data_IF_913521689853
#
_entry.id   IF_913521689853
#
_cell.length_a   1.000
_cell.length_b   1.000
_cell.length_c   1.000
_cell.angle_alpha   90.00
_cell.angle_beta   90.00
_cell.angle_gamma   90.00
#
_symmetry.space_group_name_H-M   'P 1'
#
loop_
_entity.id
_entity.type
_entity.pdbx_description
1 polymer ?
2 branched ?
3 non-polymer ?
4 non-polymer ?
5 water ?
#
# COMPACT_ATOMS: atom_id res chain seq x y z
N UNK A 1 -1.58 10.99 -55.07
CA UNK A 1 -0.88 11.46 -53.89
C UNK A 1 -1.56 11.37 -52.44
N UNK A 2 -1.43 10.17 -51.71
CA UNK A 2 -2.01 9.59 -50.42
C UNK A 2 -1.84 9.91 -48.91
N UNK A 3 -2.57 10.95 -48.59
CA UNK A 3 -2.72 11.35 -47.23
C UNK A 3 -3.77 10.41 -46.68
N UNK A 4 -4.92 10.26 -47.34
CA UNK A 4 -6.01 9.42 -46.87
C UNK A 4 -5.64 8.12 -46.20
N UNK A 5 -4.86 7.28 -46.85
CA UNK A 5 -4.43 6.00 -46.34
C UNK A 5 -3.71 6.12 -44.98
N UNK A 6 -2.78 7.08 -44.97
CA UNK A 6 -1.98 7.33 -43.81
C UNK A 6 -2.96 7.83 -42.79
N UNK A 7 -3.84 8.78 -43.08
CA UNK A 7 -4.81 9.29 -42.13
C UNK A 7 -5.72 8.27 -41.51
N UNK A 8 -5.84 7.16 -42.21
CA UNK A 8 -6.61 6.05 -41.73
C UNK A 8 -5.75 5.17 -40.86
N UNK A 9 -4.51 4.90 -41.21
CA UNK A 9 -3.68 4.11 -40.34
C UNK A 9 -3.48 4.85 -39.02
N UNK A 10 -3.34 6.17 -39.04
CA UNK A 10 -3.18 6.95 -37.83
C UNK A 10 -4.47 6.88 -37.03
N UNK A 11 -5.62 7.08 -37.70
CA UNK A 11 -6.91 7.08 -37.05
C UNK A 11 -7.11 5.74 -36.32
N UNK A 12 -6.84 4.59 -36.98
CA UNK A 12 -7.13 3.32 -36.33
C UNK A 12 -6.13 3.06 -35.20
N UNK A 13 -4.84 3.36 -35.32
CA UNK A 13 -3.93 3.13 -34.21
C UNK A 13 -4.22 4.12 -33.09
N UNK A 14 -4.51 5.41 -33.26
CA UNK A 14 -4.90 6.31 -32.17
C UNK A 14 -6.26 5.99 -31.47
N UNK A 15 -7.37 5.42 -32.03
CA UNK A 15 -8.51 5.13 -31.16
C UNK A 15 -8.17 3.88 -30.34
N UNK A 16 -7.45 2.91 -30.88
CA UNK A 16 -6.90 1.79 -30.10
C UNK A 16 -5.98 2.22 -28.94
N UNK A 17 -5.12 3.24 -29.06
CA UNK A 17 -4.26 3.72 -27.98
C UNK A 17 -5.19 4.31 -26.94
N UNK A 18 -6.18 5.12 -27.37
CA UNK A 18 -7.18 5.72 -26.49
C UNK A 18 -7.88 4.62 -25.72
N UNK A 19 -8.30 3.58 -26.45
CA UNK A 19 -8.92 2.40 -25.86
C UNK A 19 -7.94 1.68 -24.90
N UNK A 20 -6.66 1.47 -25.22
CA UNK A 20 -5.75 0.79 -24.34
C UNK A 20 -5.36 1.57 -23.08
N UNK A 21 -5.17 2.88 -23.23
CA UNK A 21 -4.71 3.79 -22.21
C UNK A 21 -5.33 3.67 -20.80
N UNK A 22 -6.64 3.70 -20.51
CA UNK A 22 -7.21 3.23 -19.25
C UNK A 22 -6.63 1.95 -18.64
N UNK A 23 -6.51 0.86 -19.39
CA UNK A 23 -6.08 -0.42 -18.86
C UNK A 23 -4.68 -0.34 -18.30
N UNK A 24 -3.76 0.25 -19.07
CA UNK A 24 -2.36 0.39 -18.66
C UNK A 24 -2.22 1.47 -17.60
N UNK A 25 -3.11 2.46 -17.62
CA UNK A 25 -3.21 3.47 -16.58
C UNK A 25 -3.49 2.76 -15.28
N UNK A 26 -4.41 1.78 -15.28
CA UNK A 26 -4.70 0.97 -14.11
C UNK A 26 -3.65 -0.07 -13.85
N UNK A 27 -2.98 -0.55 -14.87
CA UNK A 27 -1.94 -1.53 -14.69
C UNK A 27 -0.78 -0.96 -13.89
N UNK A 28 -0.34 0.23 -14.31
CA UNK A 28 0.83 0.85 -13.72
C UNK A 28 0.59 1.09 -12.25
N UNK A 29 -0.56 1.71 -11.96
CA UNK A 29 -0.98 1.97 -10.61
C UNK A 29 -0.99 0.74 -9.71
N UNK A 30 -1.40 -0.44 -10.20
CA UNK A 30 -1.36 -1.62 -9.38
C UNK A 30 0.07 -2.02 -9.16
N UNK A 31 0.94 -1.84 -10.16
CA UNK A 31 2.36 -2.13 -10.01
C UNK A 31 2.97 -1.15 -9.02
N UNK A 32 2.65 0.13 -8.99
CA UNK A 32 3.14 1.05 -7.97
C UNK A 32 2.57 0.75 -6.55
N UNK A 33 1.36 0.26 -6.26
CA UNK A 33 1.00 -0.03 -4.88
C UNK A 33 1.63 -1.37 -4.52
N UNK A 34 1.97 -2.25 -5.45
CA UNK A 34 2.72 -3.47 -5.15
C UNK A 34 3.97 -3.21 -4.30
N UNK A 35 4.68 -2.17 -4.70
CA UNK A 35 5.87 -1.75 -3.99
C UNK A 35 5.53 -1.34 -2.57
N UNK A 36 4.49 -0.54 -2.40
CA UNK A 36 4.05 -0.10 -1.11
C UNK A 36 3.78 -1.36 -0.30
N UNK A 37 3.04 -2.32 -0.87
CA UNK A 37 2.74 -3.54 -0.16
C UNK A 37 4.05 -4.22 0.12
N UNK A 38 5.09 -4.13 -0.71
CA UNK A 38 6.34 -4.81 -0.39
C UNK A 38 7.26 -4.11 0.61
N UNK A 39 7.29 -2.79 0.65
CA UNK A 39 8.01 -2.09 1.68
C UNK A 39 7.33 -2.30 3.06
N UNK A 40 6.01 -2.43 3.16
CA UNK A 40 5.33 -2.68 4.41
C UNK A 40 5.56 -4.09 4.94
N UNK A 41 5.62 -5.11 4.08
CA UNK A 41 5.82 -6.49 4.51
C UNK A 41 7.20 -6.79 5.03
N UNK A 42 8.20 -6.00 4.58
CA UNK A 42 9.60 -6.09 5.03
C UNK A 42 9.77 -5.97 6.55
N UNK A 43 8.97 -5.03 7.08
CA UNK A 43 8.74 -4.68 8.47
C UNK A 43 7.94 -5.70 9.33
N UNK A 44 7.28 -6.75 8.84
CA UNK A 44 6.50 -7.59 9.72
C UNK A 44 7.34 -8.46 10.64
N UNK A 45 8.56 -8.82 10.25
CA UNK A 45 9.48 -9.64 11.03
C UNK A 45 9.78 -8.94 12.33
N UNK A 46 10.25 -7.70 12.22
CA UNK A 46 10.48 -6.89 13.38
C UNK A 46 9.21 -6.68 14.25
N UNK A 47 7.98 -6.42 13.73
CA UNK A 47 6.80 -6.18 14.58
C UNK A 47 6.40 -7.44 15.32
N UNK A 48 6.46 -8.57 14.60
CA UNK A 48 6.10 -9.89 15.10
C UNK A 48 6.99 -10.24 16.26
N UNK A 49 8.30 -10.07 16.01
CA UNK A 49 9.36 -10.31 16.98
C UNK A 49 9.19 -9.54 18.28
N UNK A 50 8.98 -8.22 18.09
CA UNK A 50 8.74 -7.30 19.16
C UNK A 50 7.51 -7.80 19.89
N UNK A 51 6.38 -8.03 19.28
CA UNK A 51 5.25 -8.47 20.05
C UNK A 51 5.50 -9.80 20.77
N UNK A 52 6.24 -10.68 20.14
CA UNK A 52 6.40 -12.00 20.69
C UNK A 52 7.29 -12.03 21.92
N UNK A 53 8.35 -11.26 21.88
CA UNK A 53 9.21 -11.22 23.04
C UNK A 53 8.60 -10.45 24.19
N UNK A 54 7.51 -9.72 24.02
CA UNK A 54 7.14 -8.85 25.11
C UNK A 54 5.70 -8.78 25.47
N UNK A 55 4.80 -9.08 24.52
CA UNK A 55 3.37 -8.89 24.73
C UNK A 55 2.84 -7.51 24.32
N UNK A 56 3.73 -6.57 23.96
CA UNK A 56 3.34 -5.23 23.57
C UNK A 56 3.69 -5.04 22.09
N UNK A 57 2.88 -4.24 21.37
CA UNK A 57 3.19 -3.89 19.98
C UNK A 57 4.21 -2.77 19.98
N UNK A 58 5.25 -2.77 19.11
CA UNK A 58 6.24 -1.68 19.02
C UNK A 58 5.56 -0.33 18.78
N UNK A 59 5.96 0.70 19.53
CA UNK A 59 5.24 1.94 19.40
C UNK A 59 5.58 2.66 18.13
N UNK A 60 6.82 2.50 17.71
CA UNK A 60 7.28 3.20 16.54
C UNK A 60 8.35 2.43 15.82
N UNK A 61 8.93 3.10 14.84
CA UNK A 61 9.99 2.53 14.05
C UNK A 61 11.12 2.11 14.92
N UNK A 62 11.59 3.00 15.82
CA UNK A 62 12.71 2.78 16.76
C UNK A 62 12.41 1.67 17.80
N UNK A 63 11.26 1.57 18.49
CA UNK A 63 10.90 0.37 19.21
C UNK A 63 11.01 -0.92 18.44
N UNK A 64 10.46 -0.94 17.24
CA UNK A 64 10.45 -2.14 16.41
C UNK A 64 11.88 -2.43 15.89
N UNK A 65 12.78 -1.47 15.96
CA UNK A 65 14.11 -1.73 15.51
C UNK A 65 14.21 -1.62 14.01
N UNK A 66 13.60 -0.60 13.38
CA UNK A 66 13.79 -0.34 11.95
C UNK A 66 14.22 1.13 11.76
N UNK A 67 14.61 1.64 10.56
CA UNK A 67 15.12 3.01 10.42
C UNK A 67 14.11 3.95 11.03
N UNK A 68 14.58 4.61 12.06
CA UNK A 68 13.73 5.46 12.82
C UNK A 68 13.00 6.59 12.15
N UNK A 69 13.35 7.38 11.10
CA UNK A 69 12.35 8.16 10.39
C UNK A 69 11.84 7.25 9.28
N UNK A 70 10.51 7.17 9.20
CA UNK A 70 9.77 6.54 8.11
C UNK A 70 10.24 6.86 6.70
N UNK A 71 10.68 8.11 6.46
CA UNK A 71 11.22 8.53 5.18
C UNK A 71 12.47 7.74 4.84
N UNK A 72 13.11 6.96 5.71
CA UNK A 72 14.23 6.15 5.29
C UNK A 72 13.82 4.80 4.76
N UNK A 73 12.52 4.51 4.87
CA UNK A 73 11.99 3.30 4.27
C UNK A 73 11.15 3.85 3.14
N UNK A 74 11.76 4.02 1.99
CA UNK A 74 11.06 4.60 0.87
C UNK A 74 11.41 3.79 -0.37
N UNK A 75 10.69 4.02 -1.47
CA UNK A 75 10.97 3.32 -2.69
C UNK A 75 10.86 4.28 -3.88
N UNK A 76 10.73 3.68 -5.07
CA UNK A 76 10.50 4.39 -6.31
C UNK A 76 9.14 5.10 -6.17
N UNK A 77 8.09 4.47 -5.65
CA UNK A 77 6.79 5.12 -5.61
C UNK A 77 6.27 5.36 -4.20
N UNK A 78 6.96 4.87 -3.19
CA UNK A 78 6.52 5.01 -1.83
C UNK A 78 7.39 6.07 -1.19
N UNK A 79 6.81 6.98 -0.43
CA UNK A 79 7.55 7.96 0.36
C UNK A 79 8.02 7.45 1.74
N UNK A 80 7.21 6.72 2.50
CA UNK A 80 7.52 6.37 3.88
C UNK A 80 6.62 5.28 4.39
N UNK A 81 7.20 4.37 5.15
CA UNK A 81 6.53 3.22 5.71
C UNK A 81 6.70 3.54 7.17
N UNK A 82 5.62 3.54 7.97
CA UNK A 82 5.65 3.92 9.38
C UNK A 82 5.04 2.94 10.37
N UNK A 83 5.73 2.42 11.41
CA UNK A 83 5.20 1.55 12.49
C UNK A 83 4.63 2.43 13.61
N UNK A 84 3.37 2.28 13.86
CA UNK A 84 2.77 3.08 14.87
C UNK A 84 1.84 2.11 15.56
N UNK A 85 2.29 1.61 16.71
CA UNK A 85 1.60 0.63 17.55
C UNK A 85 1.39 -0.70 16.89
N UNK A 86 2.47 -1.20 16.32
CA UNK A 86 2.42 -2.44 15.60
C UNK A 86 1.76 -2.35 14.22
N UNK A 87 1.11 -1.25 13.77
CA UNK A 87 0.43 -1.19 12.47
C UNK A 87 1.45 -0.55 11.56
N UNK A 88 1.78 -1.11 10.38
CA UNK A 88 2.71 -0.45 9.49
C UNK A 88 1.94 0.10 8.31
N UNK A 89 2.08 1.40 8.05
CA UNK A 89 1.38 2.12 7.00
C UNK A 89 2.32 2.73 5.97
N UNK A 90 2.08 2.42 4.69
CA UNK A 90 2.94 2.91 3.62
C UNK A 90 2.14 3.99 2.92
N UNK A 91 2.81 5.12 2.68
CA UNK A 91 2.29 6.29 1.98
C UNK A 91 2.96 6.33 0.62
N UNK A 92 2.19 6.59 -0.41
CA UNK A 92 2.71 6.69 -1.76
C UNK A 92 3.28 8.08 -1.94
N UNK A 93 4.23 8.20 -2.83
CA UNK A 93 4.85 9.47 -3.09
C UNK A 93 3.85 10.37 -3.80
N UNK A 94 4.17 11.63 -4.11
CA UNK A 94 3.28 12.43 -4.95
C UNK A 94 4.06 12.79 -6.23
N UNK A 95 4.97 11.94 -6.74
CA UNK A 95 5.81 12.22 -7.92
C UNK A 95 6.21 10.91 -8.60
N UNK A 96 6.07 10.74 -9.91
CA UNK A 96 6.40 9.45 -10.50
C UNK A 96 5.34 8.41 -10.16
N UNK A 97 4.19 8.85 -9.66
CA UNK A 97 3.08 8.00 -9.23
C UNK A 97 1.83 8.53 -9.93
N UNK A 98 0.95 7.60 -10.34
CA UNK A 98 -0.34 7.82 -11.02
C UNK A 98 -1.19 8.81 -10.21
N UNK A 99 -1.91 9.83 -10.73
CA UNK A 99 -2.61 10.75 -9.82
C UNK A 99 -3.67 10.12 -8.95
N UNK A 100 -4.42 9.08 -9.35
CA UNK A 100 -5.43 8.62 -8.43
C UNK A 100 -4.82 7.87 -7.24
N UNK A 101 -3.52 7.56 -7.24
CA UNK A 101 -2.96 6.99 -6.03
C UNK A 101 -1.89 7.92 -5.47
N UNK A 102 -1.65 9.18 -5.86
CA UNK A 102 -0.48 9.82 -5.30
C UNK A 102 -0.73 10.32 -3.88
N UNK A 103 0.22 10.04 -2.99
CA UNK A 103 0.14 10.45 -1.61
C UNK A 103 -0.81 9.61 -0.77
N UNK A 104 -1.33 8.50 -1.26
CA UNK A 104 -2.33 7.75 -0.52
C UNK A 104 -1.67 6.57 0.21
N UNK A 105 -2.44 5.86 1.08
CA UNK A 105 -1.84 4.81 1.89
C UNK A 105 -2.62 3.54 2.10
N UNK A 106 -1.89 2.49 2.52
CA UNK A 106 -2.45 1.23 2.97
C UNK A 106 -1.75 0.85 4.28
N UNK A 107 -2.24 -0.21 4.96
CA UNK A 107 -1.74 -0.69 6.24
C UNK A 107 -1.78 -2.20 6.33
N UNK A 108 -0.81 -2.73 7.04
CA UNK A 108 -0.69 -4.14 7.40
C UNK A 108 -0.83 -4.16 8.89
N UNK A 109 -1.58 -5.02 9.58
CA UNK A 109 -1.62 -5.04 11.06
C UNK A 109 -1.73 -6.48 11.52
N UNK A 110 -1.51 -6.87 12.77
CA UNK A 110 -1.64 -8.27 13.13
C UNK A 110 -2.55 -8.41 14.33
N UNK A 111 -2.90 -9.64 14.65
CA UNK A 111 -3.81 -9.95 15.74
C UNK A 111 -3.09 -11.07 16.45
N UNK A 112 -3.18 -11.28 17.77
CA UNK A 112 -2.56 -12.45 18.40
C UNK A 112 -3.37 -13.71 18.37
N UNK A 113 -2.89 -14.74 17.70
CA UNK A 113 -3.58 -16.00 17.71
C UNK A 113 -2.59 -16.80 18.49
N UNK A 114 -2.77 -16.37 19.74
CA UNK A 114 -2.07 -16.78 20.95
C UNK A 114 -1.04 -17.85 20.72
N UNK A 115 0.19 -17.35 20.66
CA UNK A 115 1.34 -18.16 20.30
C UNK A 115 2.04 -17.54 19.09
N UNK A 116 1.25 -16.96 18.16
CA UNK A 116 1.79 -16.21 17.04
C UNK A 116 0.83 -15.08 16.76
N UNK A 117 1.23 -14.38 15.69
CA UNK A 117 0.46 -13.33 15.09
C UNK A 117 -0.01 -13.80 13.72
N UNK A 118 -1.11 -13.17 13.35
CA UNK A 118 -1.84 -13.37 12.12
C UNK A 118 -1.81 -12.01 11.43
N UNK A 119 -1.30 -11.87 10.22
CA UNK A 119 -1.27 -10.56 9.57
C UNK A 119 -2.38 -10.24 8.57
N UNK A 120 -2.74 -8.98 8.40
CA UNK A 120 -3.77 -8.56 7.47
C UNK A 120 -3.19 -7.43 6.67
N UNK A 121 -3.81 -7.22 5.52
CA UNK A 121 -3.35 -6.24 4.55
C UNK A 121 -4.59 -5.51 4.07
N UNK A 122 -4.62 -4.20 3.95
CA UNK A 122 -5.82 -3.51 3.53
C UNK A 122 -5.60 -2.02 3.60
N UNK A 123 -6.70 -1.30 3.64
CA UNK A 123 -6.71 0.16 3.71
C UNK A 123 -6.40 0.60 5.14
N UNK A 124 -5.98 1.83 5.43
CA UNK A 124 -5.42 2.17 6.73
C UNK A 124 -6.34 1.94 7.88
N UNK A 125 -5.63 1.61 8.97
CA UNK A 125 -6.24 1.22 10.24
C UNK A 125 -5.48 1.85 11.44
N UNK A 126 -6.07 2.16 12.62
CA UNK A 126 -5.31 2.66 13.76
C UNK A 126 -5.58 1.66 14.85
N UNK A 127 -4.60 1.32 15.69
CA UNK A 127 -4.80 0.40 16.75
C UNK A 127 -5.57 1.07 17.88
N UNK A 128 -6.67 0.49 18.32
CA UNK A 128 -7.42 0.98 19.46
C UNK A 128 -6.93 0.31 20.73
N UNK A 129 -6.79 -1.01 20.82
CA UNK A 129 -6.18 -1.61 22.00
C UNK A 129 -5.32 -2.77 21.56
N UNK A 130 -4.75 -3.62 22.40
CA UNK A 130 -3.82 -4.60 21.90
C UNK A 130 -4.35 -5.66 20.97
N UNK A 131 -5.66 -5.69 20.86
CA UNK A 131 -6.28 -6.59 19.90
C UNK A 131 -7.29 -5.95 18.95
N UNK A 132 -7.62 -4.65 18.95
CA UNK A 132 -8.51 -4.17 17.92
C UNK A 132 -7.87 -3.02 17.18
N UNK A 133 -8.13 -2.90 15.88
CA UNK A 133 -7.75 -1.74 15.10
C UNK A 133 -9.07 -1.18 14.54
N UNK A 134 -9.07 0.06 14.08
CA UNK A 134 -10.28 0.72 13.62
C UNK A 134 -9.88 1.32 12.31
N UNK A 135 -10.87 1.57 11.43
CA UNK A 135 -10.60 2.15 10.12
C UNK A 135 -10.13 3.56 10.32
N UNK A 136 -9.06 3.86 9.61
CA UNK A 136 -8.52 5.18 9.64
C UNK A 136 -8.69 5.71 8.22
N UNK A 137 -9.93 5.84 7.79
CA UNK A 137 -10.14 6.29 6.45
C UNK A 137 -10.51 7.75 6.63
N UNK A 138 -9.59 8.53 6.08
CA UNK A 138 -9.60 9.98 6.19
C UNK A 138 -9.65 10.66 4.85
N UNK A 139 -9.89 9.81 3.86
CA UNK A 139 -9.89 10.26 2.48
C UNK A 139 -8.57 9.99 1.78
N UNK A 140 -7.48 9.59 2.42
CA UNK A 140 -6.21 9.37 1.75
C UNK A 140 -5.83 7.88 1.60
N UNK A 141 -6.82 7.00 1.70
CA UNK A 141 -6.61 5.57 1.56
C UNK A 141 -6.57 5.10 0.09
N UNK A 142 -5.77 4.09 -0.31
CA UNK A 142 -5.71 3.59 -1.70
C UNK A 142 -7.08 2.97 -1.95
N UNK A 143 -7.63 3.25 -3.12
CA UNK A 143 -8.94 2.77 -3.52
C UNK A 143 -8.89 1.26 -3.60
N UNK A 144 -10.06 0.63 -3.44
CA UNK A 144 -10.11 -0.81 -3.47
C UNK A 144 -9.68 -1.31 -4.86
N UNK A 145 -10.08 -0.64 -5.97
CA UNK A 145 -9.72 -1.10 -7.30
C UNK A 145 -8.21 -1.25 -7.55
N UNK A 146 -7.26 -0.68 -6.79
CA UNK A 146 -5.82 -0.89 -7.08
C UNK A 146 -5.09 -1.86 -6.14
N UNK A 147 -5.82 -2.33 -5.11
CA UNK A 147 -5.29 -3.24 -4.12
C UNK A 147 -5.41 -4.65 -4.69
N UNK A 148 -4.37 -5.48 -4.64
CA UNK A 148 -4.49 -6.91 -4.87
C UNK A 148 -5.62 -7.55 -4.05
N UNK A 149 -6.20 -8.67 -4.46
CA UNK A 149 -7.21 -9.39 -3.68
C UNK A 149 -6.64 -10.00 -2.39
N UNK A 150 -5.31 -10.10 -2.28
CA UNK A 150 -4.64 -10.51 -1.05
C UNK A 150 -4.62 -9.36 -0.04
N UNK A 151 -4.91 -8.14 -0.48
CA UNK A 151 -4.78 -7.05 0.41
C UNK A 151 -6.10 -6.35 0.37
N UNK A 152 -7.14 -6.98 0.87
CA UNK A 152 -8.49 -6.42 0.86
C UNK A 152 -9.17 -6.54 2.23
N UNK A 153 -8.43 -6.66 3.35
CA UNK A 153 -9.01 -6.89 4.67
C UNK A 153 -9.57 -5.65 5.32
N UNK A 154 -10.76 -5.87 5.83
CA UNK A 154 -11.42 -4.81 6.54
C UNK A 154 -10.93 -4.86 7.99
N UNK A 155 -11.12 -3.72 8.65
CA UNK A 155 -10.66 -3.52 9.99
C UNK A 155 -10.97 -4.64 10.96
N UNK A 156 -12.10 -5.29 10.79
CA UNK A 156 -12.54 -6.31 11.72
C UNK A 156 -12.21 -7.73 11.34
N UNK A 157 -11.43 -7.88 10.25
CA UNK A 157 -11.06 -9.16 9.67
C UNK A 157 -10.41 -10.02 10.72
N UNK A 158 -10.59 -11.31 10.49
CA UNK A 158 -9.99 -12.37 11.28
C UNK A 158 -9.87 -13.61 10.39
X LIG B 1 9.36 1.56 21.89
X LIG B 1 9.30 2.95 22.49
X LIG B 1 9.05 2.77 23.97
X LIG B 1 7.67 2.15 24.10
X LIG B 1 7.69 0.78 23.38
X LIG B 1 6.35 0.06 23.40
X LIG B 1 10.52 4.85 21.73
X LIG B 1 11.87 5.45 21.33
X LIG B 1 10.55 3.64 22.27
X LIG B 1 9.09 4.02 24.67
X LIG B 1 7.31 2.01 25.47
X LIG B 1 8.07 0.95 22.00
X LIG B 1 6.12 -0.56 24.67
X LIG B 1 9.47 5.52 21.68
X LIG B 2 9.68 3.96 25.94
X LIG B 2 9.15 5.11 26.79
X LIG B 2 9.62 6.44 26.21
X LIG B 2 11.14 6.43 26.13
X LIG B 2 11.63 5.24 25.32
X LIG B 2 13.14 5.12 25.33
X LIG B 2 7.72 5.06 26.78
X LIG B 2 9.20 7.50 27.07
X LIG B 2 11.67 6.36 27.44
X LIG B 2 11.10 4.01 25.87
X LIG B 2 13.77 6.37 25.03
X LIG C 1 12.89 -5.28 24.72
X LIG D 1 0.52 15.93 -60.39
X LIG D 1 1.66 16.56 -60.97
X LIG D 1 -0.14 15.04 -61.47
X LIG D 1 0.87 14.70 -62.44
X LIG D 1 -0.74 13.68 -60.91
X LIG D 1 -1.61 14.05 -59.85
X LIG D 1 0.29 12.66 -60.44
X LIG D 1 -0.29 11.34 -59.97
X LIG D 1 0.80 10.47 -59.39
X LIG D 1 0.21 9.14 -58.96
#
# INVERSE_FOLDING_TARGET
FTLIELMIVIAIVGILAAVALPAYQDYTARAQVSEAILLAEGQKSAVTEYYLNHGKWPENNTSAGVASPPSDIKGKYVKEVEVKNGVVTATMLSSGVNNEIKGKKLSLWARRENGSVKWFCGQPVTRTDDDTVADAKDGKEIDTKHLPSTCRDNFDAK
NAG C1 C2 C3 C4 C5 C6 C7 C8 N2 O3 O4 O5 O6 O7
GLA C1 C2 C3 C4 C5 C6 O2 O3 O4 O5 O6
PT PT
HTO C1 O1 C2 O2 C3 O3 C4 C5 C6 C7
#
